data_IF_482035129032
#
_entry.id   IF_482035129032
#
_cell.length_a   1.000
_cell.length_b   1.000
_cell.length_c   1.000
_cell.angle_alpha   90.00
_cell.angle_beta   90.00
_cell.angle_gamma   90.00
#
_symmetry.space_group_name_H-M   'P 1'
#
loop_
_entity.id
_entity.type
_entity.pdbx_description
1 polymer ?
#
# COMPACT_ATOMS: atom_id res chain seq x y z
N UNK A 1 -17.60 -37.05 -5.85
CA UNK A 1 -17.98 -36.80 -6.82
C UNK A 1 -18.98 -35.13 -6.53
N UNK A 2 -17.88 -34.34 -6.79
CA UNK A 2 -18.51 -32.76 -6.47
C UNK A 2 -17.33 -31.64 -7.22
N UNK A 3 -17.10 -31.30 -8.15
CA UNK A 3 -16.41 -30.71 -9.22
C UNK A 3 -16.36 -29.29 -9.36
N UNK A 4 -15.72 -28.39 -9.39
CA UNK A 4 -15.69 -27.07 -9.12
C UNK A 4 -16.58 -26.46 -8.93
N UNK A 5 -16.16 -25.00 -8.88
CA UNK A 5 -16.51 -23.74 -9.45
C UNK A 5 -14.92 -22.82 -8.79
N UNK A 6 -14.04 -22.58 -9.59
CA UNK A 6 -13.29 -22.02 -9.58
C UNK A 6 -13.62 -20.95 -10.51
N UNK A 7 -13.96 -19.85 -10.31
CA UNK A 7 -13.91 -18.45 -11.11
C UNK A 7 -15.62 -18.09 -10.96
N UNK A 8 -16.05 -17.70 -9.81
CA UNK A 8 -16.80 -16.75 -10.08
C UNK A 8 -16.56 -15.58 -9.21
N UNK A 9 -16.21 -14.51 -10.35
CA UNK A 9 -15.67 -13.11 -9.76
C UNK A 9 -17.29 -12.28 -9.25
N UNK A 10 -17.71 -12.69 -8.31
CA UNK A 10 -18.52 -12.35 -7.63
C UNK A 10 -18.22 -11.32 -6.44
N UNK A 11 -18.18 -10.19 -6.78
CA UNK A 11 -17.89 -8.86 -5.83
C UNK A 11 -19.03 -8.95 -4.60
N UNK A 12 -18.72 -8.96 -4.04
CA UNK A 12 -18.97 -8.89 -2.72
C UNK A 12 -18.80 -7.62 -2.02
N UNK A 13 -20.35 -7.09 -1.66
CA UNK A 13 -19.64 -5.76 -0.57
C UNK A 13 -19.25 -6.42 1.14
N UNK A 14 -18.75 -4.53 1.51
CA UNK A 14 -17.52 -4.76 2.33
C UNK A 14 -18.44 -5.74 3.54
N UNK A 15 -20.20 -5.53 3.84
CA UNK A 15 -20.88 -5.92 4.32
C UNK A 15 -21.33 -7.45 4.40
N UNK A 16 -21.40 -7.77 3.17
CA UNK A 16 -21.45 -9.50 2.64
C UNK A 16 -19.69 -9.88 3.08
N UNK A 17 -18.81 -9.17 2.86
CA UNK A 17 -17.69 -10.24 3.59
C UNK A 17 -17.54 -9.84 4.96
N UNK A 18 -17.84 -9.24 5.45
CA UNK A 18 -18.00 -9.25 7.04
C UNK A 18 -18.68 -10.28 7.43
N UNK A 19 -19.98 -10.30 7.01
CA UNK A 19 -20.79 -11.29 7.53
C UNK A 19 -20.27 -12.92 6.54
N UNK A 20 -19.58 -13.16 6.12
CA UNK A 20 -18.91 -14.18 5.76
C UNK A 20 -17.14 -14.26 6.74
N UNK A 21 -16.96 -13.57 7.07
CA UNK A 21 -15.48 -13.29 8.00
C UNK A 21 -16.21 -13.64 9.51
N UNK A 22 -17.57 -13.69 9.95
CA UNK A 22 -18.04 -13.85 10.61
C UNK A 22 -18.39 -15.49 11.17
N UNK A 23 -18.22 -16.21 9.90
CA UNK A 23 -18.49 -17.24 9.90
C UNK A 23 -17.56 -18.39 9.63
N UNK A 24 -16.06 -17.80 9.39
CA UNK A 24 -15.08 -18.44 9.13
C UNK A 24 -13.72 -17.51 9.10
N UNK A 25 -13.19 -18.23 7.98
CA UNK A 25 -11.89 -17.46 7.42
C UNK A 25 -11.92 -15.62 7.04
N UNK A 26 -11.22 -15.56 7.25
CA UNK A 26 -11.36 -13.35 6.59
C UNK A 26 -11.04 -13.85 5.20
N UNK A 27 -11.28 -12.72 4.42
CA UNK A 27 -12.11 -13.04 3.27
C UNK A 27 -10.49 -12.54 2.72
N UNK A 28 -10.22 -12.81 1.58
CA UNK A 28 -8.88 -12.14 0.64
C UNK A 28 -9.15 -11.03 -0.05
N UNK A 29 -8.37 -10.22 0.32
CA UNK A 29 -8.34 -9.28 -0.39
C UNK A 29 -8.11 -9.15 -1.88
N UNK A 30 -9.64 -8.65 -2.88
CA UNK A 30 -9.16 -8.87 -4.22
C UNK A 30 -8.25 -7.41 -4.91
N UNK A 31 -7.53 -6.57 -4.24
CA UNK A 31 -6.73 -5.55 -4.57
C UNK A 31 -6.41 -4.98 -3.70
N UNK A 32 -5.05 -4.01 -4.07
CA UNK A 32 -4.67 -3.31 -3.21
C UNK A 32 -4.41 -1.60 -3.56
N UNK A 33 -5.38 -0.55 -3.70
CA UNK A 33 -4.99 0.32 -4.16
C UNK A 33 -4.07 1.22 -3.35
N UNK A 34 -3.04 1.88 -4.25
CA UNK A 34 -2.01 3.05 -3.36
C UNK A 34 -2.76 4.70 -3.75
N UNK A 35 -2.94 5.31 -2.68
CA UNK A 35 -4.26 6.39 -2.89
C UNK A 35 -4.90 6.63 -3.76
N UNK A 36 -5.81 5.34 -3.67
CA UNK A 36 -7.56 5.32 -4.37
C UNK A 36 -7.40 4.56 -5.77
N UNK A 37 -6.16 4.38 -6.21
CA UNK A 37 -5.88 3.43 -7.81
C UNK A 37 -5.15 2.65 -7.44
N UNK A 38 -5.49 1.27 -8.49
CA UNK A 38 -4.45 0.57 -8.64
C UNK A 38 -5.44 -0.08 -10.07
N UNK A 39 -4.74 -0.95 -11.21
CA UNK A 39 -5.07 -1.77 -11.90
C UNK A 39 -5.73 -2.77 -11.42
N UNK A 40 -6.59 -3.47 -12.08
CA UNK A 40 -7.71 -4.75 -12.34
C UNK A 40 -7.29 -5.47 -13.13
N UNK A 41 -7.46 -6.95 -13.33
CA UNK A 41 -7.59 -7.95 -14.67
C UNK A 41 -6.55 -6.95 -16.00
N UNK A 42 -5.72 -6.26 -15.70
CA UNK A 42 -4.93 -5.93 -16.73
C UNK A 42 -5.02 -4.52 -17.59
N UNK A 43 -7.01 -4.43 -17.70
CA UNK A 43 -7.72 -3.64 -18.50
C UNK A 43 -8.14 -2.71 -18.21
N UNK A 44 -8.67 -2.71 -16.76
CA UNK A 44 -9.13 -1.56 -15.49
C UNK A 44 -8.25 -0.97 -14.95
N UNK A 45 -8.64 0.50 -14.37
CA UNK A 45 -7.92 1.61 -14.01
C UNK A 45 -6.87 1.44 -13.80
N UNK A 46 -5.75 2.60 -13.45
CA UNK A 46 -4.77 2.62 -13.37
C UNK A 46 -3.64 2.79 -11.82
N UNK A 47 -2.40 2.46 -12.07
CA UNK A 47 -1.15 2.99 -11.25
C UNK A 47 -1.59 4.08 -10.41
N UNK A 48 -0.99 4.33 -9.24
CA UNK A 48 -0.72 5.46 -8.67
C UNK A 48 0.86 6.10 -8.82
N UNK A 49 1.37 6.77 -10.06
CA UNK A 49 2.28 7.50 -10.27
C UNK A 49 2.27 9.40 -9.31
N UNK A 50 3.57 9.30 -9.21
CA UNK A 50 3.96 10.48 -8.91
C UNK A 50 5.44 11.09 -9.20
N UNK A 51 5.71 12.29 -9.27
CA UNK A 51 7.13 12.23 -9.97
C UNK A 51 8.00 13.12 -9.07
N UNK A 52 9.04 12.73 -8.80
CA UNK A 52 10.56 13.63 -8.19
C UNK A 52 10.99 13.93 -8.44
N UNK A 53 11.49 15.80 -8.25
CA UNK A 53 12.56 15.95 -8.50
C UNK A 53 13.57 15.82 -8.68
N UNK A 54 14.39 15.51 -9.05
CA UNK A 54 15.87 15.18 -8.96
C UNK A 54 16.73 15.92 -7.60
N UNK A 55 17.24 15.29 -6.75
CA UNK A 55 18.13 16.09 -5.62
C UNK A 55 16.77 16.40 -4.51
N UNK A 56 15.71 16.44 -4.42
CA UNK A 56 14.80 16.66 -3.66
C UNK A 56 14.35 16.06 -3.19
N UNK A 57 14.06 16.73 -1.65
CA UNK A 57 13.86 16.30 -0.32
C UNK A 57 12.18 15.83 -0.19
N UNK A 58 11.08 14.74 -0.30
CA UNK A 58 10.30 14.60 -0.11
C UNK A 58 9.85 13.93 0.65
N UNK A 59 9.00 14.68 1.62
CA UNK A 59 8.16 13.98 2.66
C UNK A 59 6.18 13.10 2.55
N UNK A 60 6.61 12.32 2.66
CA UNK A 60 5.30 11.51 2.12
C UNK A 60 4.81 11.02 3.63
N UNK A 61 3.24 11.01 3.65
CA UNK A 61 2.62 10.66 4.61
C UNK A 61 2.01 9.89 4.47
N UNK A 62 2.40 8.35 4.85
CA UNK A 62 2.32 6.81 4.64
C UNK A 62 0.91 6.35 5.48
N UNK A 63 -0.24 5.91 5.18
CA UNK A 63 -1.43 5.65 5.77
C UNK A 63 -2.01 4.37 5.28
N UNK A 64 -1.70 3.27 6.31
CA UNK A 64 -2.36 2.23 6.09
C UNK A 64 -3.80 2.46 6.51
N UNK A 65 -4.80 2.39 5.72
CA UNK A 65 -6.24 2.38 5.84
C UNK A 65 -6.79 0.73 5.20
N UNK A 66 -6.42 -0.06 4.97
CA UNK A 66 -7.18 -1.65 4.53
C UNK A 66 -7.70 -1.90 5.86
N UNK A 67 -8.81 -2.44 5.64
CA UNK A 67 -9.74 -3.22 6.77
C UNK A 67 -8.84 -4.55 7.54
N UNK A 68 -7.83 -5.41 6.78
CA UNK A 68 -6.95 -6.40 7.37
C UNK A 68 -5.85 -7.22 6.63
N UNK A 69 -5.02 -5.85 6.05
CA UNK A 69 -4.08 -6.10 5.13
C UNK A 69 -3.02 -5.41 6.07
N UNK A 70 -1.84 -6.07 6.69
CA UNK A 70 -0.58 -5.29 6.65
C UNK A 70 0.29 -4.89 5.34
N UNK A 71 0.80 -3.84 5.04
CA UNK A 71 1.76 -3.77 3.99
C UNK A 71 3.43 -3.50 4.57
N UNK A 72 4.00 -4.16 3.62
CA UNK A 72 5.56 -3.49 3.29
C UNK A 72 5.63 -3.01 2.17
N UNK A 73 6.05 -1.30 2.65
CA UNK A 73 6.53 -0.41 1.97
C UNK A 73 6.99 0.06 1.41
N UNK A 74 8.07 -0.34 -0.04
CA UNK A 74 9.16 0.20 -0.24
C UNK A 74 9.35 0.80 -1.84
N UNK A 75 10.37 2.05 -2.10
CA UNK A 75 10.17 2.51 -3.50
C UNK A 75 11.41 2.30 -4.18
N UNK A 76 11.48 1.13 -5.24
CA UNK A 76 12.46 0.70 -5.63
C UNK A 76 13.75 1.86 -5.87
N UNK A 77 14.88 1.20 -5.57
CA UNK A 77 16.20 1.73 -5.22
C UNK A 77 16.36 3.18 -4.62
N UNK A 78 15.12 2.98 -3.30
CA UNK A 78 15.11 4.17 -2.78
C UNK A 78 15.67 3.96 -0.82
N UNK A 79 16.11 4.35 -0.02
CA UNK A 79 15.76 4.78 1.17
C UNK A 79 15.04 5.80 1.36
N UNK A 80 14.30 4.91 2.71
CA UNK A 80 13.24 5.73 3.33
C UNK A 80 13.81 6.03 5.00
N UNK A 81 13.46 7.63 5.16
CA UNK A 81 14.42 8.08 6.57
C UNK A 81 12.78 8.41 7.11
N UNK A 82 12.79 7.97 8.36
CA UNK A 82 11.21 7.21 9.66
C UNK A 82 11.92 8.93 9.99
N UNK A 83 10.95 10.00 10.18
CA UNK A 83 10.72 10.62 10.87
C UNK A 83 9.41 10.90 12.00
N UNK A 84 8.77 9.90 11.90
CA UNK A 84 7.34 10.27 12.91
C UNK A 84 6.04 8.69 12.76
N UNK A 85 5.85 8.43 13.65
CA UNK A 85 5.28 7.62 14.09
C UNK A 85 3.49 7.86 14.14
N UNK A 86 2.95 7.80 14.11
CA UNK A 86 1.41 8.18 14.25
C UNK A 86 1.71 10.18 14.00
N UNK A 87 1.55 10.53 15.61
CA UNK A 87 1.88 11.90 15.68
C UNK A 87 2.83 12.18 16.71
N UNK A 88 3.80 11.65 16.47
CA UNK A 88 4.98 11.14 17.75
C UNK A 88 5.62 11.35 16.69
N UNK A 89 7.04 12.37 16.49
CA UNK A 89 7.93 12.88 15.98
C UNK A 89 8.93 11.47 16.81
N UNK A 90 9.91 10.97 15.77
CA UNK A 90 10.78 10.08 16.66
C UNK A 90 12.37 10.54 16.10
N UNK A 91 13.31 9.98 16.69
CA UNK A 91 14.66 9.49 16.45
C UNK A 91 14.90 9.52 14.86
N UNK A 92 15.15 9.97 13.77
CA UNK A 92 15.26 9.40 12.64
C UNK A 92 15.84 7.98 12.23
N UNK A 93 15.49 7.64 11.24
CA UNK A 93 16.30 6.21 10.93
C UNK A 93 15.82 6.32 9.66
N UNK A 94 17.29 4.98 8.79
CA UNK A 94 16.72 4.85 6.92
C UNK A 94 16.22 3.40 7.32
N UNK A 95 15.72 3.19 6.26
CA UNK A 95 15.22 1.78 5.80
C UNK A 95 14.95 1.51 4.83
N UNK A 96 14.85 0.59 3.96
CA UNK A 96 15.27 -0.03 2.47
C UNK A 96 13.32 -0.18 2.62
N UNK A 97 12.64 -0.67 3.38
CA UNK A 97 11.45 -1.37 3.89
C UNK A 97 10.73 -0.76 4.84
N UNK A 98 9.32 -0.35 4.70
CA UNK A 98 9.12 -0.30 6.51
C UNK A 98 7.26 -0.54 6.31
N UNK A 99 7.12 -1.64 7.31
CA UNK A 99 6.00 -2.70 8.12
C UNK A 99 5.04 -1.39 8.26
N UNK A 100 4.08 -1.21 7.83
CA UNK A 100 3.02 -0.49 8.30
C UNK A 100 1.56 -1.45 8.81
N UNK A 101 1.23 -1.15 10.05
CA UNK A 101 -0.30 -2.05 10.22
C UNK A 101 -0.99 -1.62 9.94
N UNK A 102 -2.53 -2.13 10.02
CA UNK A 102 -3.56 -1.03 10.04
C UNK A 102 -3.97 0.02 10.80
N UNK A 103 -4.13 1.10 10.50
CA UNK A 103 -4.56 2.25 11.41
C UNK A 103 -3.60 3.47 11.88
N UNK A 104 -2.14 2.60 11.52
CA UNK A 104 -0.81 3.26 11.46
C UNK A 104 -0.28 4.54 10.60
N UNK A 105 0.29 5.24 11.16
CA UNK A 105 0.71 6.25 10.04
C UNK A 105 1.98 6.31 10.29
N UNK A 106 3.06 6.83 9.22
CA UNK A 106 4.56 7.20 9.17
C UNK A 106 4.77 8.39 8.38
N UNK A 107 5.32 9.40 8.70
CA UNK A 107 5.86 10.60 8.62
C UNK A 107 7.53 10.14 8.09
N UNK A 108 7.67 10.25 6.58
CA UNK A 108 9.05 9.43 5.94
C UNK A 108 9.31 10.76 5.07
N UNK A 109 10.54 10.88 4.77
CA UNK A 109 11.13 11.42 3.91
C UNK A 109 12.11 10.68 2.78
N UNK A 110 11.48 11.17 1.99
CA UNK A 110 12.27 9.93 0.66
C UNK A 110 13.33 11.34 -0.49
N UNK A 111 14.62 11.14 -0.31
CA UNK A 111 15.47 11.53 -1.17
C UNK A 111 15.38 11.13 -2.75
N UNK A 112 14.84 12.46 -3.56
CA UNK A 112 15.25 12.10 -5.31
C UNK A 112 16.36 11.65 -5.73
N UNK A 113 16.89 10.24 -5.68
CA UNK A 113 18.16 10.27 -6.67
C UNK A 113 18.56 11.37 -7.62
N UNK A 114 19.67 11.08 -7.83
CA UNK A 114 20.23 12.74 -8.70
C UNK A 114 20.13 12.23 -10.20
N UNK A 115 19.30 10.88 -10.86
CA UNK A 115 18.75 10.37 -11.95
C UNK A 115 17.71 11.12 -12.21
N UNK A 116 17.89 11.85 -13.73
CA UNK A 116 16.99 13.25 -13.86
C UNK A 116 15.81 12.42 -14.97
N UNK A 117 16.00 10.80 -15.51
CA UNK A 117 14.89 9.88 -16.24
C UNK A 117 14.85 8.90 -14.73
N UNK A 118 13.82 7.82 -15.25
CA UNK A 118 13.42 6.86 -14.96
C UNK A 118 12.33 6.45 -13.76
N UNK A 119 11.47 5.48 -14.31
CA UNK A 119 10.58 4.70 -13.07
C UNK A 119 10.70 3.62 -12.15
N UNK A 120 10.47 3.80 -11.14
CA UNK A 120 10.48 2.87 -9.84
C UNK A 120 9.71 2.38 -9.70
#
# INVERSE_FOLDING_TARGET
>A
MAYRDIERDEKYTADQLDAQAARGEPPTAVNGPINGTNTYNGNFGSRFQTVFEAKTGYHLRLVNAAADNRFRFMIDNHTIEVISNDFVSIVPYNTADLRIGMGQRYGVIVAAKGLTSGNF
#
